data_IF_955151821480
#
_entry.id   IF_955151821480
#
_cell.length_a   1.000
_cell.length_b   1.000
_cell.length_c   1.000
_cell.angle_alpha   90.00
_cell.angle_beta   90.00
_cell.angle_gamma   90.00
#
_symmetry.space_group_name_H-M   'P 1'
#
loop_
_entity.id
_entity.type
_entity.pdbx_description
1 polymer ?
#
# COMPACT_ATOMS: atom_id res chain seq x y z
N UNK A 1 -2.09 20.54 -24.48
CA UNK A 1 -2.12 18.88 -23.71
C UNK A 1 -1.46 18.57 -22.56
N UNK A 2 -1.66 18.06 -21.16
CA UNK A 2 -0.99 17.91 -20.40
C UNK A 2 -0.08 16.53 -20.49
N UNK A 3 1.25 16.27 -20.34
CA UNK A 3 1.78 15.29 -20.67
C UNK A 3 1.61 13.99 -19.09
N UNK A 4 1.27 12.69 -19.95
CA UNK A 4 0.41 11.86 -19.01
C UNK A 4 1.84 11.63 -18.00
N UNK A 5 1.06 11.52 -16.45
CA UNK A 5 2.36 10.68 -15.55
C UNK A 5 2.09 9.55 -15.34
N UNK A 6 2.75 8.77 -16.23
CA UNK A 6 2.43 6.83 -16.07
C UNK A 6 2.63 6.64 -14.85
N UNK A 7 3.86 7.43 -14.16
CA UNK A 7 4.75 7.07 -12.92
C UNK A 7 4.97 7.85 -12.24
N UNK A 8 4.99 7.81 -10.46
CA UNK A 8 5.35 8.78 -9.75
C UNK A 8 5.95 8.18 -8.80
N UNK A 9 7.15 8.68 -8.34
CA UNK A 9 7.68 7.91 -6.92
C UNK A 9 8.25 9.50 -6.00
N UNK A 10 7.89 9.09 -5.12
CA UNK A 10 8.47 9.92 -3.74
C UNK A 10 9.42 8.92 -3.10
N UNK A 11 10.62 9.22 -2.98
CA UNK A 11 11.78 8.34 -2.37
C UNK A 11 12.64 9.65 -2.25
N UNK A 12 13.72 9.07 -0.61
CA UNK A 12 14.43 10.46 -0.14
C UNK A 12 15.09 9.89 -1.08
N UNK A 13 16.58 10.54 -1.44
CA UNK A 13 17.69 10.62 -2.43
C UNK A 13 19.09 9.80 -2.38
N UNK A 14 18.73 9.62 -0.67
CA UNK A 14 19.70 8.33 -0.15
C UNK A 14 19.46 6.94 -1.20
N UNK A 15 19.50 6.53 -2.36
CA UNK A 15 19.08 5.67 -3.11
C UNK A 15 20.29 3.99 -2.33
N UNK A 16 20.97 4.02 -1.22
CA UNK A 16 21.47 2.99 -1.07
C UNK A 16 20.55 2.73 0.48
N UNK A 17 19.91 3.29 0.58
CA UNK A 17 19.13 3.02 2.27
C UNK A 17 17.60 3.44 1.83
N UNK A 18 16.80 2.60 1.51
CA UNK A 18 15.90 2.67 0.89
C UNK A 18 14.74 2.38 1.97
N UNK A 19 14.71 3.90 2.86
CA UNK A 19 14.35 3.88 4.03
C UNK A 19 12.96 5.28 3.99
N UNK A 20 11.87 4.99 4.30
CA UNK A 20 11.07 5.90 3.94
C UNK A 20 11.47 7.26 4.51
N UNK A 21 11.20 8.38 3.81
CA UNK A 21 11.91 9.42 4.51
C UNK A 21 10.33 10.07 4.91
N UNK A 22 10.59 11.41 5.73
CA UNK A 22 9.50 12.36 6.33
C UNK A 22 8.95 13.55 5.69
N UNK A 23 7.58 13.18 5.21
CA UNK A 23 6.33 14.42 4.26
C UNK A 23 6.39 15.29 5.88
N UNK A 24 6.63 16.64 5.57
CA UNK A 24 6.61 17.54 6.61
C UNK A 24 5.09 17.76 6.56
N UNK A 25 3.94 17.45 7.28
CA UNK A 25 2.20 17.70 7.24
C UNK A 25 2.21 19.02 6.87
N UNK A 26 3.21 19.98 7.13
CA UNK A 26 2.36 21.64 7.41
C UNK A 26 2.76 21.95 5.71
N UNK A 27 3.43 21.24 4.98
CA UNK A 27 3.52 21.31 3.65
C UNK A 27 2.65 20.53 2.75
N UNK A 28 2.01 19.89 3.52
CA UNK A 28 0.75 19.23 2.65
C UNK A 28 0.04 20.25 2.59
N UNK A 29 -0.67 20.44 1.34
CA UNK A 29 -2.17 21.69 1.23
C UNK A 29 -2.93 20.61 0.49
N UNK A 30 -3.63 20.43 1.80
CA UNK A 30 -5.13 19.46 0.75
C UNK A 30 -5.98 19.86 -0.39
N UNK A 31 -6.01 21.49 -0.21
CA UNK A 31 -6.39 21.96 -1.68
C UNK A 31 -5.51 21.58 -3.09
N UNK A 32 -5.08 21.08 -2.82
CA UNK A 32 -3.97 20.26 -4.27
C UNK A 32 -5.31 19.45 -4.98
N UNK A 33 -5.60 18.58 -4.11
CA UNK A 33 -6.69 17.91 -4.73
C UNK A 33 -7.58 18.24 -5.47
N UNK A 34 -8.44 19.63 -4.86
CA UNK A 34 -9.24 19.92 -5.36
C UNK A 34 -9.12 20.86 -6.95
N UNK A 35 -7.74 20.89 -6.96
CA UNK A 35 -7.69 21.41 -8.68
C UNK A 35 -7.29 20.32 -9.77
N UNK A 36 -8.49 20.62 -10.54
CA UNK A 36 -9.12 19.69 -12.00
C UNK A 36 -7.60 19.36 -12.52
N UNK A 37 -6.90 20.24 -12.66
CA UNK A 37 -5.39 19.68 -13.86
C UNK A 37 -4.72 18.71 -12.82
N UNK A 38 -4.64 18.70 -11.61
CA UNK A 38 -4.45 17.93 -10.92
C UNK A 38 -4.39 16.47 -11.03
N UNK A 39 -6.21 16.24 -10.86
CA UNK A 39 -6.79 15.32 -10.89
C UNK A 39 -6.73 14.81 -12.44
N UNK A 40 -6.68 15.58 -13.37
CA UNK A 40 -6.63 15.25 -14.59
C UNK A 40 -5.10 14.53 -15.08
N UNK A 41 -4.19 14.95 -14.63
CA UNK A 41 -2.97 14.51 -15.01
C UNK A 41 -2.33 13.35 -13.62
N UNK A 42 -2.98 13.04 -12.49
CA UNK A 42 -3.15 12.14 -11.86
C UNK A 42 -4.18 10.71 -12.19
N UNK A 43 -5.21 11.03 -13.02
CA UNK A 43 -5.73 9.72 -13.69
C UNK A 43 -5.23 9.34 -14.56
N UNK A 44 -3.71 9.52 -15.33
CA UNK A 44 -3.36 8.79 -15.71
C UNK A 44 -2.41 7.74 -15.31
N UNK A 45 -1.92 8.05 -13.87
CA UNK A 45 -1.34 7.42 -13.15
C UNK A 45 -1.37 5.98 -13.23
N UNK A 46 -0.41 5.04 -13.68
CA UNK A 46 -0.66 3.41 -13.83
C UNK A 46 0.46 2.83 -12.13
N UNK A 47 1.60 3.75 -11.90
CA UNK A 47 2.43 3.25 -10.97
C UNK A 47 2.74 4.46 -9.89
N UNK A 48 2.32 4.07 -8.98
CA UNK A 48 2.57 4.94 -7.50
C UNK A 48 3.99 4.17 -6.75
N UNK A 49 4.72 5.00 -6.18
CA UNK A 49 5.53 3.94 -5.43
C UNK A 49 5.85 5.65 -4.16
N UNK A 50 5.32 5.47 -2.71
CA UNK A 50 5.60 6.15 -1.96
C UNK A 50 6.37 5.53 -0.55
N UNK A 51 7.43 6.11 -0.62
CA UNK A 51 8.63 5.68 0.36
C UNK A 51 8.53 7.12 1.40
N UNK A 52 7.13 6.86 2.68
CA UNK A 52 7.58 7.96 3.21
C UNK A 52 6.63 7.43 4.79
N UNK A 53 7.76 8.39 5.56
CA UNK A 53 6.70 7.50 7.00
C UNK A 53 5.02 8.50 7.55
N UNK A 54 4.04 7.25 6.61
CA UNK A 54 2.98 7.61 7.34
C UNK A 54 2.34 7.74 8.98
N UNK A 55 3.06 9.37 9.34
CA UNK A 55 3.15 9.25 11.44
C UNK A 55 1.91 9.04 11.61
N UNK A 56 0.63 9.90 10.92
CA UNK A 56 -0.53 10.10 11.89
C UNK A 56 -1.44 9.97 10.58
N UNK A 57 -2.82 10.42 11.35
CA UNK A 57 -3.69 10.22 10.50
C UNK A 57 -3.90 11.46 9.36
N UNK A 58 -3.29 12.45 9.55
CA UNK A 58 -3.04 13.50 8.75
C UNK A 58 -2.53 13.38 7.16
N UNK A 59 -1.57 12.29 7.43
CA UNK A 59 -0.62 11.94 6.36
C UNK A 59 -1.45 10.86 5.88
N UNK A 60 -2.27 10.07 6.58
CA UNK A 60 -2.79 8.91 6.10
C UNK A 60 -3.78 9.07 4.98
N UNK A 61 -4.66 10.55 5.66
CA UNK A 61 -5.72 11.09 4.83
C UNK A 61 -5.06 11.19 3.25
N UNK A 62 -3.85 12.28 3.87
CA UNK A 62 -3.05 13.06 2.35
C UNK A 62 -2.42 11.51 1.72
N UNK A 63 -2.25 10.30 1.91
CA UNK A 63 -2.11 9.33 0.97
C UNK A 63 -3.23 8.62 0.52
N UNK A 64 -4.20 8.58 1.12
CA UNK A 64 -5.41 8.02 0.56
C UNK A 64 -6.02 8.81 -0.76
N UNK A 65 -6.09 10.19 -0.53
CA UNK A 65 -6.41 11.11 -1.40
C UNK A 65 -5.23 11.02 -2.65
N UNK A 66 -3.90 10.85 -2.30
CA UNK A 66 -2.98 10.55 -3.74
C UNK A 66 -3.55 9.52 -4.22
N UNK A 67 -3.91 8.51 -3.30
CA UNK A 67 -4.31 7.15 -4.07
C UNK A 67 -5.89 7.28 -4.85
N UNK A 68 -6.71 7.87 -4.22
CA UNK A 68 -8.30 8.11 -4.71
C UNK A 68 -7.83 8.76 -5.88
N UNK A 69 -7.35 9.65 -6.25
CA UNK A 69 -6.99 10.67 -7.29
C UNK A 69 -6.75 9.37 -8.74
N UNK A 70 -6.04 8.45 -8.44
CA UNK A 70 -5.12 7.50 -9.35
C UNK A 70 -6.22 6.38 -9.94
N UNK A 71 -7.15 6.78 -10.96
CA UNK A 71 -8.20 5.52 -10.77
C UNK A 71 -7.72 4.45 -11.72
N UNK A 72 -6.42 5.01 -12.54
CA UNK A 72 -6.17 3.81 -13.30
C UNK A 72 -4.65 3.32 -12.93
N UNK A 73 -4.50 2.90 -11.58
CA UNK A 73 -3.38 2.72 -11.01
C UNK A 73 -3.31 1.46 -11.08
N UNK A 74 -2.22 0.70 -11.01
CA UNK A 74 -1.90 -0.99 -11.53
C UNK A 74 -1.01 -1.30 -10.40
N UNK A 75 -0.15 -0.64 -9.90
CA UNK A 75 1.23 -0.84 -8.97
C UNK A 75 1.32 0.20 -7.95
N UNK A 76 1.07 -0.32 -6.71
CA UNK A 76 1.36 0.45 -5.42
C UNK A 76 2.19 -0.07 -4.44
N UNK A 77 3.34 0.52 -4.49
CA UNK A 77 4.54 0.51 -3.69
C UNK A 77 4.26 1.70 -2.34
N UNK A 78 4.13 1.20 -1.19
CA UNK A 78 4.56 1.37 0.07
C UNK A 78 4.85 1.21 1.01
N UNK A 79 6.45 2.70 1.50
CA UNK A 79 6.74 2.53 2.88
C UNK A 79 6.42 2.95 3.53
N UNK A 80 5.67 2.30 4.73
CA UNK A 80 5.18 3.63 5.66
C UNK A 80 6.13 3.59 7.01
N UNK A 81 7.57 3.28 6.85
CA UNK A 81 8.55 3.45 8.39
C UNK A 81 8.53 3.31 9.27
N UNK A 82 7.16 2.54 9.76
CA UNK A 82 6.71 2.14 11.08
C UNK A 82 6.29 3.62 12.00
N UNK A 83 5.56 4.14 10.85
CA UNK A 83 4.45 5.47 11.16
C UNK A 83 3.21 4.74 11.85
N UNK A 84 2.63 5.45 12.85
CA UNK A 84 1.48 4.88 13.49
C UNK A 84 -0.25 5.18 12.65
N UNK A 85 -0.01 5.93 11.97
CA UNK A 85 -0.99 6.06 10.85
C UNK A 85 -1.72 4.73 9.65
N UNK A 86 -0.74 3.95 9.60
CA UNK A 86 -1.14 3.06 8.76
C UNK A 86 -2.37 2.87 8.85
N UNK A 87 -2.95 2.33 9.81
CA UNK A 87 -4.08 1.37 10.42
C UNK A 87 -5.19 2.14 9.73
N UNK A 88 -4.94 3.67 10.02
CA UNK A 88 -6.57 4.64 9.37
C UNK A 88 -6.48 4.51 8.10
N UNK A 89 -4.85 4.87 7.25
CA UNK A 89 -4.74 4.29 5.59
C UNK A 89 -5.40 3.29 4.95
N UNK A 90 -5.35 2.10 6.10
CA UNK A 90 -6.04 0.82 5.16
C UNK A 90 -7.21 0.75 5.48
N UNK A 91 -7.84 1.52 6.42
CA UNK A 91 -9.46 1.21 7.42
C UNK A 91 -9.89 2.15 5.46
N UNK A 92 -9.62 3.19 5.08
CA UNK A 92 -9.39 4.03 4.10
C UNK A 92 -9.81 3.23 3.13
N UNK A 93 -8.69 2.53 2.31
CA UNK A 93 -8.29 1.80 1.59
C UNK A 93 -9.29 0.57 1.36
N UNK A 94 -10.03 -0.10 2.45
CA UNK A 94 -10.55 -1.49 2.63
C UNK A 94 -11.88 -0.92 2.43
N UNK A 95 -13.03 1.01 2.30
CA UNK A 95 -14.43 0.99 2.17
C UNK A 95 -14.68 0.34 1.25
N UNK A 96 -15.84 -0.17 1.28
CA UNK A 96 -16.87 -0.26 -0.14
C UNK A 96 -16.88 1.16 -0.98
N UNK A 97 -16.16 0.70 -2.10
CA UNK A 97 -16.42 2.09 -3.29
C UNK A 97 -15.16 1.96 -3.85
N UNK A 98 -14.28 1.25 -3.34
CA UNK A 98 -12.52 1.95 -4.07
C UNK A 98 -12.83 0.44 -5.39
N UNK A 99 -12.62 1.18 -6.42
CA UNK A 99 -12.48 0.91 -7.81
C UNK A 99 -11.03 0.40 -8.07
N UNK A 100 -10.68 0.20 -7.61
CA UNK A 100 -8.92 0.08 -7.79
C UNK A 100 -8.88 -1.23 -8.35
N UNK A 101 -7.86 -1.56 -9.24
CA UNK A 101 -7.66 -2.68 -10.18
C UNK A 101 -6.28 -2.88 -9.97
N UNK A 102 -5.41 -3.01 -8.40
CA UNK A 102 -4.07 -3.13 -8.63
C UNK A 102 -3.30 -4.38 -9.32
N UNK A 103 -2.54 -4.64 -9.60
CA UNK A 103 -1.72 -5.82 -10.34
C UNK A 103 -0.70 -5.90 -9.73
N UNK A 104 -0.07 -4.84 -9.47
CA UNK A 104 1.20 -5.11 -8.20
C UNK A 104 0.80 -4.56 -6.62
N UNK A 105 0.87 -5.56 -5.85
CA UNK A 105 1.13 -4.49 -4.39
C UNK A 105 2.43 -4.63 -3.64
N UNK A 106 2.97 -3.77 -2.73
CA UNK A 106 4.21 -4.03 -2.48
C UNK A 106 3.81 -2.77 -1.38
N UNK A 107 3.81 -3.71 0.14
CA UNK A 107 4.42 -2.97 1.37
C UNK A 107 4.89 -3.24 2.11
N UNK A 108 5.75 -2.16 2.79
CA UNK A 108 7.19 -2.20 3.57
C UNK A 108 7.05 -1.44 4.86
N UNK A 109 7.68 -1.70 5.64
CA UNK A 109 7.99 -0.56 6.83
C UNK A 109 6.60 -0.31 7.47
N UNK A 110 5.81 -1.76 8.19
CA UNK A 110 4.39 -1.59 8.49
C UNK A 110 4.57 -2.11 10.37
N UNK A 111 4.25 -1.43 11.16
CA UNK A 111 3.65 -1.69 12.03
C UNK A 111 2.39 -1.41 12.83
N UNK A 112 1.64 -2.15 12.83
CA UNK A 112 0.41 -2.08 13.66
C UNK A 112 -0.49 -2.22 12.76
N UNK A 113 -0.84 -2.42 11.83
CA UNK A 113 -1.89 -2.81 10.76
C UNK A 113 -2.91 -3.82 11.69
N UNK A 114 -4.48 -3.75 11.13
CA UNK A 114 -5.28 -4.90 11.80
C UNK A 114 -4.90 -5.65 10.59
N UNK A 115 -4.96 -7.04 10.46
CA UNK A 115 -5.19 -8.30 9.74
C UNK A 115 -6.57 -8.23 8.89
N UNK A 116 -7.11 -7.95 9.66
CA UNK A 116 -8.56 -7.55 8.58
C UNK A 116 -8.96 -6.46 7.95
N UNK A 117 -8.18 -5.53 8.28
CA UNK A 117 -8.23 -3.84 7.40
C UNK A 117 -6.98 -3.85 6.09
N UNK A 118 -6.11 -5.39 6.44
CA UNK A 118 -5.11 -5.32 5.46
C UNK A 118 -6.17 -5.88 4.42
N UNK A 119 -6.75 -7.63 4.89
CA UNK A 119 -7.37 -8.40 4.01
C UNK A 119 -8.72 -7.85 3.40
N UNK A 120 -9.19 -7.10 3.90
CA UNK A 120 -10.39 -6.23 3.02
C UNK A 120 -9.40 -5.35 2.06
N UNK A 121 -8.64 -4.63 2.26
CA UNK A 121 -8.29 -3.90 0.91
C UNK A 121 -7.56 -4.80 0.17
N UNK A 122 -6.76 -5.88 0.32
CA UNK A 122 -6.43 -7.01 -0.60
C UNK A 122 -7.58 -7.45 -1.44
N UNK A 123 -9.19 -7.56 -0.55
CA UNK A 123 -10.60 -8.79 -1.12
C UNK A 123 -10.72 -7.74 -2.47
N UNK A 124 -10.52 -6.07 -2.16
CA UNK A 124 -11.05 -5.34 -3.24
C UNK A 124 -10.33 -5.61 -4.05
N UNK A 125 -9.49 -6.11 -4.31
CA UNK A 125 -7.98 -6.34 -5.78
C UNK A 125 -8.21 -7.77 -5.66
N UNK A 126 -8.74 -8.39 -5.59
CA UNK A 126 -8.34 -9.95 -5.82
C UNK A 126 -8.25 -10.65 -7.06
N UNK A 127 -9.81 -9.96 -8.01
CA UNK A 127 -9.57 -10.16 -9.04
C UNK A 127 -8.25 -9.60 -10.14
N UNK A 128 -7.67 -8.69 -9.73
CA UNK A 128 -6.62 -8.37 -10.44
C UNK A 128 -5.19 -8.17 -10.35
N UNK A 129 -4.48 -8.88 -8.77
CA UNK A 129 -3.73 -8.88 -8.18
C UNK A 129 -2.95 -10.02 -8.45
N UNK A 130 -1.46 -9.66 -9.15
CA UNK A 130 -0.70 -10.42 -9.78
C UNK A 130 0.51 -10.69 -8.80
N UNK A 131 0.52 -9.87 -7.97
CA UNK A 131 2.21 -9.46 -7.59
C UNK A 131 2.02 -8.67 -6.18
N UNK A 132 1.93 -9.79 -5.07
CA UNK A 132 2.21 -9.17 -3.84
C UNK A 132 3.28 -9.49 -3.01
N UNK A 133 3.97 -8.24 -2.41
CA UNK A 133 4.79 -8.11 -1.32
C UNK A 133 4.77 -7.70 -0.15
N UNK A 134 4.88 -8.16 0.65
CA UNK A 134 5.06 -8.14 2.09
C UNK A 134 6.10 -7.74 2.81
N UNK A 135 6.76 -6.58 3.29
CA UNK A 135 8.42 -6.89 4.12
C UNK A 135 7.86 -6.07 5.36
N UNK A 136 8.32 -6.78 6.33
CA UNK A 136 8.70 -6.05 7.37
C UNK A 136 7.31 -5.30 8.39
N UNK A 137 6.74 -6.58 8.09
CA UNK A 137 5.30 -6.12 8.32
C UNK A 137 4.71 -6.82 9.53
N UNK A 138 4.14 -5.81 10.98
CA UNK A 138 3.82 -6.03 12.13
C UNK A 138 2.28 -6.60 12.58
N UNK A 139 1.91 -6.91 12.64
CA UNK A 139 0.10 -6.98 13.18
C UNK A 139 -0.53 -6.36 14.36
N UNK A 140 -0.93 -6.02 14.88
CA UNK A 140 -1.41 -5.82 16.31
C UNK A 140 -2.12 -6.76 16.46
N UNK A 141 -3.12 -6.82 15.49
CA UNK A 141 -4.35 -7.51 16.07
C UNK A 141 -5.09 -8.29 14.88
N UNK A 142 -5.11 -9.52 14.66
CA UNK A 142 -5.57 -10.92 13.74
C UNK A 142 -4.58 -11.60 13.26
N UNK A 143 -4.80 -12.83 13.22
CA UNK A 143 -3.60 -13.43 12.78
C UNK A 143 -3.24 -13.53 11.13
N UNK A 144 -2.03 -13.17 11.13
CA UNK A 144 -1.75 -13.18 9.48
C UNK A 144 -1.92 -14.34 8.90
N UNK A 145 -2.09 -15.52 9.59
CA UNK A 145 -2.45 -16.71 8.83
C UNK A 145 -3.80 -16.88 8.27
N UNK A 146 -5.04 -16.20 8.67
CA UNK A 146 -6.03 -15.92 8.10
C UNK A 146 -5.99 -14.88 6.80
N UNK A 147 -5.22 -13.96 6.65
CA UNK A 147 -4.86 -13.18 5.18
C UNK A 147 -4.11 -13.99 4.39
N UNK A 148 -3.19 -15.16 5.05
CA UNK A 148 -2.70 -15.93 3.86
C UNK A 148 -3.71 -16.90 3.37
N UNK A 149 -4.30 -17.53 4.56
CA UNK A 149 -5.24 -18.71 3.79
C UNK A 149 -6.66 -18.15 2.41
N UNK A 150 -6.50 -16.47 2.79
CA UNK A 150 -7.00 -16.09 2.12
C UNK A 150 -6.85 -16.04 0.46
N UNK A 151 -5.19 -15.47 1.00
CA UNK A 151 -4.52 -15.48 -0.53
C UNK A 151 -4.33 -16.48 -1.21
N UNK A 152 -4.60 -17.88 -0.72
CA UNK A 152 -4.39 -18.98 -1.22
C UNK A 152 -5.99 -19.68 -2.09
N UNK A 153 -6.54 -19.42 -1.07
CA UNK A 153 -8.06 -19.24 -1.82
C UNK A 153 -8.67 -18.41 -2.65
N UNK A 154 -8.78 -17.28 -2.39
CA UNK A 154 -9.65 -16.17 -3.42
C UNK A 154 -9.02 -15.21 -4.19
N UNK A 155 -7.63 -15.40 -4.52
CA UNK A 155 -6.97 -14.51 -5.25
C UNK A 155 -6.38 -15.93 -6.69
N UNK A 156 -7.28 -15.41 -7.67
CA UNK A 156 -7.27 -16.62 -8.80
C UNK A 156 -6.06 -16.26 -9.77
N UNK A 157 -5.93 -15.12 -9.70
CA UNK A 157 -4.68 -14.65 -10.86
C UNK A 157 -3.25 -14.20 -9.82
N UNK A 158 -3.36 -14.24 -9.00
CA UNK A 158 -1.98 -14.12 -7.52
C UNK A 158 -0.61 -15.27 -8.29
N UNK A 159 0.08 -14.24 -8.75
CA UNK A 159 1.38 -14.92 -9.14
C UNK A 159 2.79 -15.08 -8.62
N UNK A 160 2.93 -14.19 -7.83
CA UNK A 160 4.38 -14.01 -7.20
C UNK A 160 3.72 -13.41 -5.05
N UNK A 161 4.24 -13.76 -4.69
CA UNK A 161 4.11 -13.89 -3.11
C UNK A 161 4.91 -13.62 -2.74
N UNK A 162 5.33 -12.36 -1.76
CA UNK A 162 6.56 -12.45 -1.28
C UNK A 162 5.97 -11.81 0.23
N UNK A 163 6.68 -12.43 1.00
CA UNK A 163 6.58 -12.55 2.87
C UNK A 163 7.83 -12.14 3.89
N UNK A 164 8.33 -11.06 3.47
CA UNK A 164 9.62 -11.08 4.72
C UNK A 164 9.57 -10.14 5.93
N UNK A 165 10.05 -10.88 7.00
CA UNK A 165 9.94 -10.19 8.95
C UNK A 165 8.04 -10.02 8.74
N UNK A 166 7.67 -10.74 8.88
CA UNK A 166 6.38 -10.91 9.40
C UNK A 166 6.17 -11.12 10.90
N UNK A 167 5.55 -10.20 11.06
CA UNK A 167 5.47 -10.90 12.73
C UNK A 167 3.85 -9.89 13.09
N UNK A 168 3.23 -10.72 14.19
CA UNK A 168 1.91 -10.22 14.99
C UNK A 168 2.46 -10.45 16.19
N UNK A 169 1.56 -9.50 17.31
CA UNK A 169 1.22 -9.95 18.50
C UNK A 169 1.33 -10.80 19.36
N UNK A 170 1.43 -12.27 19.30
CA UNK A 170 0.71 -13.37 19.42
C UNK A 170 1.85 -14.25 19.33
N UNK A 171 2.40 -14.44 17.81
CA UNK A 171 3.38 -15.41 17.45
C UNK A 171 4.97 -14.91 17.25
N UNK A 172 5.25 -13.72 17.01
CA UNK A 172 6.23 -13.27 17.88
C UNK A 172 6.77 -12.73 15.74
N UNK A 173 7.98 -12.66 15.76
CA UNK A 173 8.78 -12.26 14.37
C UNK A 173 8.85 -13.76 13.65
N UNK A 174 8.20 -13.82 12.33
CA UNK A 174 8.51 -15.23 11.50
C UNK A 174 9.60 -14.62 9.92
N UNK A 175 10.04 -15.36 9.94
CA UNK A 175 10.44 -15.42 8.51
C UNK A 175 10.31 -16.11 7.72
N UNK A 176 9.22 -16.00 6.69
CA UNK A 176 8.29 -16.91 5.67
C UNK A 176 8.97 -16.42 4.36
N UNK A 177 9.60 -17.13 3.50
CA UNK A 177 10.10 -16.70 2.17
C UNK A 177 8.96 -18.18 1.69
N UNK A 178 8.27 -17.56 0.49
CA UNK A 178 7.34 -18.02 0.07
C UNK A 178 7.50 -17.62 -1.44
N UNK A 179 8.22 -18.30 -1.70
CA UNK A 179 8.34 -18.00 -3.52
C UNK A 179 7.04 -18.92 -4.00
N UNK A 180 5.99 -18.33 -4.13
CA UNK A 180 4.94 -19.36 -4.91
C UNK A 180 5.18 -18.82 -6.81
N UNK A 181 5.58 -19.99 -7.55
CA UNK A 181 5.08 -20.21 -8.87
C UNK A 181 3.86 -20.48 -9.02
N UNK A 182 2.86 -19.87 -9.95
CA UNK A 182 1.58 -20.15 -9.80
C UNK A 182 1.39 -21.50 -10.80
N UNK A 183 0.75 -22.10 -11.21
CA UNK A 183 0.51 -22.61 -12.68
C UNK A 183 0.57 -21.54 -13.88
#
# INVERSE_FOLDING_TARGET
>A
MARPVESFSCSYPDFDKHSAGVIEPRRVCPHTFHVVRFGLCWSTLTELCLLAQVKDALLADFVYELIDQAPNLKKLDLDCGGGEGVDALFQLLGQEGNNMKLEVFKLSGVVGISGQDLQSFLLTNRNSLRILELRTVRFDAGLWETVLESLMREFPVLKELTLLWIADSTTGVRNAFLCIYSR
#
